data_IF_485686734721
#
_entry.id   IF_485686734721
#
_cell.length_a   1.000
_cell.length_b   1.000
_cell.length_c   1.000
_cell.angle_alpha   90.00
_cell.angle_beta   90.00
_cell.angle_gamma   90.00
#
_symmetry.space_group_name_H-M   'P 1'
#
loop_
_entity.id
_entity.type
_entity.pdbx_description
1 polymer ?
#
# COMPACT_ATOMS: atom_id res chain seq x y z
N UNK A 1 28.90 29.95 1.06
CA UNK A 1 28.65 29.43 2.59
C UNK A 1 26.94 29.15 1.54
N UNK A 2 26.26 30.66 1.40
CA UNK A 2 25.33 30.96 1.03
C UNK A 2 24.35 29.58 -0.09
N UNK A 3 25.29 29.68 -0.82
CA UNK A 3 24.44 28.22 -2.27
C UNK A 3 23.84 27.51 -1.53
N UNK A 4 24.86 26.76 -0.50
CA UNK A 4 24.61 25.37 -0.31
C UNK A 4 23.37 25.72 0.85
N UNK A 5 23.28 26.62 1.63
CA UNK A 5 22.23 26.64 2.54
C UNK A 5 20.80 26.71 1.92
N UNK A 6 20.52 27.85 0.58
CA UNK A 6 19.39 28.23 0.29
C UNK A 6 18.99 27.18 -0.84
N UNK A 7 19.96 26.15 -1.24
CA UNK A 7 19.67 24.67 -1.94
C UNK A 7 19.24 23.92 -1.16
N UNK A 8 19.54 23.89 0.07
CA UNK A 8 18.80 22.89 1.30
C UNK A 8 17.72 22.91 1.74
N UNK A 9 17.65 24.55 2.50
CA UNK A 9 16.34 24.84 2.34
C UNK A 9 14.95 24.70 1.13
N UNK A 10 15.51 25.43 -0.11
CA UNK A 10 14.50 25.03 -1.36
C UNK A 10 13.92 23.47 -1.40
N UNK A 11 15.50 22.65 -1.56
CA UNK A 11 14.72 20.92 -1.24
C UNK A 11 14.24 20.66 -0.23
N UNK A 12 14.28 20.84 0.75
CA UNK A 12 13.42 20.26 1.88
C UNK A 12 12.32 21.05 2.21
N UNK A 13 12.02 22.30 1.82
CA UNK A 13 10.28 22.90 1.68
C UNK A 13 9.73 21.97 0.79
N UNK A 14 9.91 22.34 -0.62
CA UNK A 14 9.64 21.69 -1.85
C UNK A 14 9.59 20.31 -2.09
N UNK A 15 9.92 19.44 -1.29
CA UNK A 15 10.12 17.87 -0.99
C UNK A 15 8.77 17.75 0.00
N UNK A 16 9.01 18.19 1.28
CA UNK A 16 7.85 18.31 2.05
C UNK A 16 6.48 18.83 1.75
N UNK A 17 6.37 19.60 0.93
CA UNK A 17 5.40 20.71 0.52
C UNK A 17 4.90 19.42 -0.50
N UNK A 18 5.25 18.86 -1.24
CA UNK A 18 4.63 18.12 -2.48
C UNK A 18 4.47 16.86 -1.29
N UNK A 19 5.00 16.35 -0.28
CA UNK A 19 4.11 15.22 0.75
C UNK A 19 2.82 15.60 1.19
N UNK A 20 3.42 16.86 1.60
CA UNK A 20 1.93 17.37 2.65
C UNK A 20 0.77 17.01 1.51
N UNK A 21 0.85 17.69 0.54
CA UNK A 21 -0.29 18.10 -0.66
C UNK A 21 -1.19 16.27 -0.86
N UNK A 22 0.34 16.09 -1.20
CA UNK A 22 -0.12 14.34 -1.58
C UNK A 22 -0.91 13.48 -0.46
N UNK A 23 -0.58 13.51 0.91
CA UNK A 23 -0.97 13.06 1.88
C UNK A 23 -2.20 13.17 2.05
N UNK A 24 -2.43 14.85 2.03
CA UNK A 24 -3.88 15.54 2.18
C UNK A 24 -4.80 15.04 1.67
N UNK A 25 -4.80 14.88 -0.39
CA UNK A 25 -5.38 14.41 -1.09
C UNK A 25 -5.65 13.08 -0.45
N UNK A 26 -4.54 11.71 -0.70
CA UNK A 26 -5.28 10.57 0.33
C UNK A 26 -6.05 10.26 1.43
N UNK A 27 -5.88 11.11 2.37
CA UNK A 27 -6.84 11.77 3.34
C UNK A 27 -8.05 11.94 3.17
N UNK A 28 -8.12 13.01 2.37
CA UNK A 28 -9.81 13.69 1.35
C UNK A 28 -10.37 12.04 1.17
N UNK A 29 -9.22 11.23 -0.12
CA UNK A 29 -9.99 10.45 -0.70
C UNK A 29 -10.60 8.83 0.07
N UNK A 30 -9.72 8.16 0.95
CA UNK A 30 -9.86 7.41 1.55
C UNK A 30 -10.95 7.68 2.96
N UNK A 31 -10.81 9.09 3.53
CA UNK A 31 -11.96 9.41 4.32
C UNK A 31 -13.58 9.20 3.65
N UNK A 32 -13.42 9.82 2.12
CA UNK A 32 -14.60 9.60 1.13
C UNK A 32 -15.23 8.60 1.44
N UNK A 33 -14.19 7.68 0.52
CA UNK A 33 -13.76 6.05 0.42
C UNK A 33 -15.00 5.28 1.71
N UNK A 34 -14.62 5.55 2.92
CA UNK A 34 -14.82 5.06 4.51
C UNK A 34 -16.64 5.46 4.57
N UNK A 35 -16.36 6.75 4.46
CA UNK A 35 -17.98 7.36 4.78
C UNK A 35 -19.14 6.85 3.61
N UNK A 36 -18.77 6.65 2.43
CA UNK A 36 -20.03 6.04 1.09
C UNK A 36 -19.61 4.90 2.07
N UNK A 37 -19.22 3.86 1.96
CA UNK A 37 -18.67 2.48 2.78
C UNK A 37 -19.95 1.70 3.75
N UNK A 38 -19.58 2.97 4.85
CA UNK A 38 -19.99 3.42 6.05
C UNK A 38 -22.15 3.36 5.86
N UNK A 39 -22.23 4.58 5.09
CA UNK A 39 -23.56 4.69 4.61
C UNK A 39 -24.53 3.40 3.72
N UNK A 40 -23.27 2.94 3.04
CA UNK A 40 -24.35 1.75 2.39
C UNK A 40 -24.37 0.51 3.55
N UNK A 41 -23.75 -0.05 4.24
CA UNK A 41 -23.68 -0.48 5.22
C UNK A 41 -25.03 -0.47 5.89
N UNK A 42 -25.10 0.63 6.71
CA UNK A 42 -26.45 1.45 7.42
C UNK A 42 -27.50 1.09 6.99
N UNK A 43 -27.48 1.54 5.44
CA UNK A 43 -28.50 1.21 4.71
C UNK A 43 -28.96 -0.02 4.25
N UNK A 44 -28.31 -1.01 4.23
CA UNK A 44 -28.47 -2.46 3.93
C UNK A 44 -28.50 -3.39 5.44
N UNK A 45 -28.48 -2.63 6.60
CA UNK A 45 -29.22 -3.44 7.72
C UNK A 45 -28.26 -5.34 8.21
N UNK A 46 -26.97 -4.80 7.24
CA UNK A 46 -25.71 -5.87 7.30
C UNK A 46 -25.04 -6.01 8.68
N UNK A 47 -25.74 -6.02 9.57
CA UNK A 47 -24.98 -6.74 11.14
C UNK A 47 -23.92 -7.92 10.81
N UNK A 48 -23.15 -7.59 9.80
CA UNK A 48 -21.73 -8.26 9.44
C UNK A 48 -20.92 -7.57 10.79
N UNK A 49 -20.01 -8.13 11.26
CA UNK A 49 -18.60 -7.47 11.93
C UNK A 49 -17.86 -7.80 10.78
N UNK A 50 -18.27 -6.98 9.86
CA UNK A 50 -16.93 -7.03 8.50
C UNK A 50 -15.89 -6.08 8.73
N UNK A 51 -14.84 -6.15 8.86
CA UNK A 51 -14.18 -5.34 9.18
C UNK A 51 -14.22 -4.70 8.27
N UNK A 52 -14.66 -3.85 8.75
CA UNK A 52 -13.58 -2.18 8.07
C UNK A 52 -12.44 -2.16 7.73
N UNK A 53 -12.16 -2.07 6.27
CA UNK A 53 -11.35 -3.14 5.75
C UNK A 53 -10.09 -2.17 6.37
N UNK A 54 -9.11 -3.11 7.00
CA UNK A 54 -8.58 -3.08 8.11
C UNK A 54 -6.95 -1.88 7.16
N UNK A 55 -6.92 -2.50 6.09
CA UNK A 55 -6.26 -1.65 5.03
C UNK A 55 -6.70 -0.12 5.07
N UNK A 56 -7.82 0.05 4.99
CA UNK A 56 -8.02 1.69 4.98
C UNK A 56 -8.20 2.56 6.23
N UNK A 57 -7.82 1.94 7.11
CA UNK A 57 -7.88 2.46 8.35
C UNK A 57 -6.30 2.51 8.32
N UNK A 58 -5.56 1.48 8.14
CA UNK A 58 -4.16 1.57 7.98
C UNK A 58 -3.79 3.06 7.16
N UNK A 59 -4.18 2.76 5.74
CA UNK A 59 -3.60 3.89 4.57
C UNK A 59 -4.01 5.40 5.24
N UNK A 60 -5.22 5.69 6.13
CA UNK A 60 -5.48 6.42 6.91
C UNK A 60 -4.60 7.28 7.37
N UNK A 61 -4.32 6.09 8.42
CA UNK A 61 -3.30 6.47 9.91
C UNK A 61 -1.62 6.57 9.29
N UNK A 62 -1.32 6.14 7.94
CA UNK A 62 -0.09 6.24 7.38
C UNK A 62 -0.34 7.38 6.45
N UNK A 63 -0.91 8.09 6.05
CA UNK A 63 -1.69 9.33 5.27
C UNK A 63 -1.20 10.87 6.63
N UNK A 64 -2.21 10.19 7.35
CA UNK A 64 -1.67 11.05 8.60
C UNK A 64 -1.10 11.76 9.13
N UNK A 65 -0.24 10.45 9.41
CA UNK A 65 1.15 10.35 10.25
C UNK A 65 2.56 11.39 9.10
N UNK A 66 2.19 10.79 7.71
CA UNK A 66 2.74 11.71 6.76
C UNK A 66 2.50 12.98 6.39
N UNK A 67 1.57 13.70 6.65
CA UNK A 67 0.82 14.76 6.55
C UNK A 67 1.53 15.74 7.79
N UNK A 68 1.26 14.93 8.83
CA UNK A 68 1.69 15.82 10.10
C UNK A 68 3.21 16.15 9.92
N UNK A 69 4.05 15.01 9.43
CA UNK A 69 5.71 15.08 9.51
C UNK A 69 5.89 15.94 8.70
N UNK A 70 5.22 16.09 6.92
CA UNK A 70 5.64 16.92 6.18
C UNK A 70 5.38 18.57 6.60
N UNK A 71 4.38 18.93 7.20
CA UNK A 71 3.55 20.12 7.53
C UNK A 71 4.53 20.76 8.76
N UNK A 72 5.14 19.68 9.56
CA UNK A 72 6.22 20.11 10.27
C UNK A 72 7.46 20.61 9.98
N UNK A 73 8.02 20.11 8.76
CA UNK A 73 8.85 20.12 7.83
C UNK A 73 9.06 21.32 7.09
N UNK A 74 7.85 21.71 6.35
CA UNK A 74 7.32 22.72 6.04
C UNK A 74 7.27 23.97 6.72
N UNK A 75 7.08 23.94 8.09
CA UNK A 75 7.03 25.08 8.75
C UNK A 75 8.02 25.45 9.89
N UNK A 76 9.37 23.79 9.48
CA UNK A 76 10.59 24.22 9.90
C UNK A 76 11.37 25.06 9.40
N UNK A 77 11.17 24.59 8.15
CA UNK A 77 11.89 25.17 7.16
C UNK A 77 11.39 26.89 6.26
N UNK A 78 10.54 27.08 6.69
CA UNK A 78 9.87 28.53 6.06
C UNK A 78 10.02 29.20 6.80
N UNK A 79 9.41 28.94 8.59
CA UNK A 79 9.94 29.43 9.91
C UNK A 79 11.37 29.81 10.34
N UNK A 80 12.32 28.75 9.06
CA UNK A 80 13.60 28.94 10.00
C UNK A 80 13.53 29.00 11.53
N UNK A 81 12.70 28.01 11.93
CA UNK A 81 12.76 27.73 13.18
C UNK A 81 13.30 25.82 13.41
N UNK A 82 14.86 26.45 14.17
CA UNK A 82 15.70 25.25 14.72
C UNK A 82 14.85 24.20 15.41
N UNK A 83 14.15 24.41 16.52
CA UNK A 83 13.49 23.82 17.15
C UNK A 83 12.38 22.73 16.83
N UNK A 84 11.33 23.24 15.59
CA UNK A 84 10.87 22.71 14.68
C UNK A 84 11.40 21.73 13.52
N UNK A 85 12.79 22.33 13.17
CA UNK A 85 13.29 21.09 12.29
C UNK A 85 14.37 19.62 13.18
N UNK A 86 14.94 20.24 14.76
CA UNK A 86 15.03 19.14 15.25
C UNK A 86 13.79 18.19 15.76
N UNK A 87 12.29 18.93 15.97
CA UNK A 87 11.05 18.06 16.11
C UNK A 87 11.06 17.05 14.88
N UNK A 88 11.12 17.60 13.62
CA UNK A 88 10.74 17.27 11.98
C UNK A 88 11.98 16.05 12.18
N UNK A 89 13.08 16.17 12.47
CA UNK A 89 14.39 15.21 12.06
C UNK A 89 14.13 14.34 13.57
N UNK A 90 13.34 14.22 14.24
CA UNK A 90 13.36 13.55 16.04
C UNK A 90 12.38 12.53 15.38
N UNK A 91 11.29 13.05 14.88
CA UNK A 91 10.02 12.31 14.35
C UNK A 91 10.26 11.42 13.37
N UNK A 92 11.22 11.73 12.38
CA UNK A 92 11.30 11.06 11.23
C UNK A 92 12.65 9.77 11.83
N UNK A 93 12.92 9.57 12.50
CA UNK A 93 13.92 8.65 13.44
C UNK A 93 13.65 7.89 14.29
N UNK A 94 12.78 8.37 14.28
CA UNK A 94 11.43 7.34 15.25
C UNK A 94 10.71 6.35 14.54
N UNK A 95 9.70 7.04 13.00
CA UNK A 95 9.62 6.97 12.28
C UNK A 95 10.48 5.56 11.10
N UNK A 96 11.65 5.75 11.03
CA UNK A 96 12.79 5.04 10.85
C UNK A 96 13.16 3.82 11.32
N UNK A 97 13.33 4.01 13.01
CA UNK A 97 13.55 2.86 13.88
C UNK A 97 11.93 1.79 13.50
N UNK A 98 10.68 2.66 13.38
CA UNK A 98 9.56 1.48 13.78
C UNK A 98 9.61 0.77 12.41
N UNK A 99 10.37 1.41 11.30
CA UNK A 99 9.70 1.09 9.56
C UNK A 99 11.04 -0.27 9.80
N UNK A 100 12.18 -0.17 10.53
CA UNK A 100 13.08 -1.46 10.55
C UNK A 100 13.20 -2.15 11.29
N UNK A 101 11.82 -2.03 12.43
CA UNK A 101 11.46 -3.16 13.48
C UNK A 101 10.28 -3.96 12.65
N UNK A 102 9.25 -3.25 11.71
CA UNK A 102 8.40 -3.79 11.13
C UNK A 102 8.62 -4.80 10.00
N UNK A 103 9.62 -3.80 9.41
CA UNK A 103 10.20 -5.05 8.15
C UNK A 103 10.88 -6.01 8.41
N UNK A 104 11.97 -5.78 9.80
CA UNK A 104 12.42 -7.18 10.67
C UNK A 104 11.93 -8.47 10.57
N UNK A 105 10.79 -7.91 11.56
CA UNK A 105 9.45 -8.83 11.93
C UNK A 105 8.66 -9.31 10.77
N UNK A 106 8.17 -8.86 9.86
CA UNK A 106 7.62 -9.28 8.71
C UNK A 106 8.34 -10.04 7.32
N UNK A 107 10.15 -9.97 7.37
CA UNK A 107 11.02 -10.69 6.78
C UNK A 107 11.14 -11.88 7.48
N UNK A 108 11.10 -12.05 8.96
CA UNK A 108 11.54 -12.81 9.83
C UNK A 108 9.93 -14.25 9.58
N UNK A 109 9.00 -13.15 9.71
CA UNK A 109 7.33 -13.96 9.58
C UNK A 109 6.97 -14.39 7.48
N UNK A 110 8.24 -14.14 6.76
CA UNK A 110 7.57 -14.49 5.79
C UNK A 110 7.08 -15.68 5.42
N UNK A 111 7.91 -16.65 5.31
CA UNK A 111 7.10 -18.22 5.43
C UNK A 111 5.77 -18.21 6.02
N UNK A 112 5.16 -18.13 7.11
CA UNK A 112 4.20 -18.07 7.92
C UNK A 112 3.51 -17.16 7.05
N UNK A 113 3.70 -15.94 6.46
CA UNK A 113 3.15 -15.60 5.77
C UNK A 113 2.77 -15.82 4.37
N UNK A 114 3.26 -16.69 3.18
CA UNK A 114 3.28 -17.13 2.18
C UNK A 114 2.72 -18.43 2.40
N UNK A 115 2.61 -19.01 3.78
CA UNK A 115 1.73 -20.32 3.87
C UNK A 115 0.03 -19.63 4.42
N UNK A 116 0.17 -19.14 5.09
CA UNK A 116 -1.26 -18.33 5.56
C UNK A 116 -1.85 -17.75 4.56
N UNK A 117 -0.87 -17.20 3.08
CA UNK A 117 -1.70 -16.90 2.09
C UNK A 117 -2.46 -17.78 1.31
N UNK A 118 -1.70 -19.00 1.56
CA UNK A 118 -1.96 -20.21 0.53
C UNK A 118 -2.59 -20.66 1.17
N UNK A 119 -2.92 -20.75 2.94
CA UNK A 119 -4.79 -21.87 3.41
C UNK A 119 -5.59 -20.82 2.78
N UNK A 120 -5.65 -19.55 3.17
CA UNK A 120 -6.74 -18.38 2.63
C UNK A 120 -7.41 -18.86 1.02
N UNK A 121 -5.77 -18.94 0.27
CA UNK A 121 -6.60 -19.10 -1.20
C UNK A 121 -7.44 -20.37 -1.09
N UNK A 122 -6.75 -21.43 -0.97
CA UNK A 122 -7.27 -23.31 -0.55
C UNK A 122 -8.76 -23.11 0.21
N UNK A 123 -9.08 -22.15 1.15
CA UNK A 123 -10.05 -22.37 1.60
C UNK A 123 -11.46 -21.97 1.07
N UNK A 124 -10.89 -20.70 0.14
CA UNK A 124 -11.85 -19.34 -0.43
C UNK A 124 -12.26 -19.71 -1.83
N UNK A 125 -11.33 -20.62 -2.65
CA UNK A 125 -11.18 -21.45 -3.86
C UNK A 125 -12.35 -21.99 -4.44
N UNK A 126 -13.37 -23.23 -3.37
CA UNK A 126 -14.62 -23.44 -2.72
C UNK A 126 -15.52 -23.19 -3.26
N UNK A 127 -15.82 -22.29 -2.42
CA UNK A 127 -16.53 -20.82 -1.65
C UNK A 127 -16.83 -20.37 -3.03
N UNK A 128 -16.12 -20.28 -4.04
CA UNK A 128 -16.39 -18.80 -4.68
C UNK A 128 -17.72 -19.13 -5.74
N UNK A 129 -18.04 -20.84 -6.41
CA UNK A 129 -19.12 -20.45 -6.79
C UNK A 129 -20.45 -20.61 -5.83
N UNK A 130 -20.45 -21.07 -4.72
CA UNK A 130 -21.85 -21.19 -4.01
C UNK A 130 -21.83 -20.01 -3.46
N UNK A 131 -20.79 -19.03 -2.89
CA UNK A 131 -20.47 -18.12 -1.76
C UNK A 131 -21.59 -17.04 -2.54
N UNK A 132 -22.69 -16.80 -1.24
CA UNK A 132 -23.91 -15.78 -1.22
C UNK A 132 -22.75 -14.38 -0.80
N UNK A 133 -21.75 -14.47 -0.54
CA UNK A 133 -21.02 -13.63 -0.19
C UNK A 133 -20.42 -13.11 -1.54
N UNK A 134 -20.64 -11.50 -1.66
CA UNK A 134 -20.43 -10.93 -3.26
C UNK A 134 -18.75 -10.80 -3.09
N UNK A 135 -18.49 -10.40 -1.89
CA UNK A 135 -17.20 -10.81 -1.11
C UNK A 135 -15.94 -11.17 -2.22
N UNK A 136 -16.08 -12.41 -1.82
CA UNK A 136 -14.96 -13.70 -2.05
C UNK A 136 -15.32 -13.72 -3.46
N UNK A 137 -15.86 -13.86 -4.39
CA UNK A 137 -16.17 -14.17 -5.92
C UNK A 137 -15.73 -12.27 -6.15
N UNK A 138 -16.06 -11.34 -6.30
CA UNK A 138 -15.35 -10.14 -6.11
C UNK A 138 -14.03 -9.92 -5.87
N UNK A 139 -13.49 -10.48 -4.92
CA UNK A 139 -11.91 -10.32 -4.26
C UNK A 139 -11.58 -11.23 -4.91
N UNK A 140 -11.72 -12.69 -5.62
CA UNK A 140 -11.14 -13.64 -6.90
C UNK A 140 -10.94 -13.04 -8.13
N UNK A 141 -12.14 -12.36 -8.57
CA UNK A 141 -11.74 -11.63 -9.97
C UNK A 141 -11.06 -10.69 -10.41
N UNK A 142 -10.98 -9.70 -8.97
CA UNK A 142 -9.73 -8.70 -9.00
C UNK A 142 -8.48 -9.21 -8.43
N UNK A 143 -8.44 -10.14 -8.00
CA UNK A 143 -7.06 -10.92 -8.06
C UNK A 143 -6.20 -11.34 -9.37
N UNK A 144 -7.54 -12.20 -9.57
CA UNK A 144 -6.81 -12.59 -10.96
C UNK A 144 -6.42 -11.38 -12.34
N UNK A 145 -7.52 -10.82 -12.23
CA UNK A 145 -7.65 -9.35 -13.26
C UNK A 145 -6.76 -8.68 -12.86
N UNK A 146 -5.75 -8.25 -11.90
CA UNK A 146 -5.28 -6.95 -11.74
C UNK A 146 -4.04 -7.62 -11.46
N UNK A 147 -3.73 -8.82 -11.07
CA UNK A 147 -2.21 -9.41 -11.21
C UNK A 147 -2.18 -10.71 -12.48
N UNK A 148 -2.91 -10.54 -13.64
CA UNK A 148 -3.13 -11.38 -14.77
C UNK A 148 -2.57 -12.95 -13.92
N UNK A 149 -3.35 -13.69 -13.41
CA UNK A 149 -3.39 -14.75 -12.94
C UNK A 149 -4.59 -15.55 -12.78
N UNK A 150 -4.27 -17.18 -12.77
CA UNK A 150 -5.44 -17.71 -12.62
C UNK A 150 -5.46 -19.07 -11.65
N UNK A 151 -6.28 -19.03 -10.97
CA UNK A 151 -6.15 -20.16 -9.88
C UNK A 151 -4.85 -20.12 -8.87
N UNK A 152 -5.07 -21.53 -8.09
CA UNK A 152 -3.78 -21.13 -6.95
C UNK A 152 -2.20 -20.91 -7.54
N UNK A 153 -2.45 -22.24 -8.42
CA UNK A 153 -1.15 -22.79 -9.16
C UNK A 153 -1.72 -22.57 -10.64
N UNK A 154 -2.74 -22.75 -10.83
CA UNK A 154 -3.20 -22.79 -12.40
C UNK A 154 -4.42 -22.53 -12.97
N UNK A 155 -4.68 -22.69 -14.10
CA UNK A 155 -5.84 -22.26 -14.67
C UNK A 155 -6.73 -23.86 -14.09
N UNK A 156 -6.13 -24.70 -14.03
CA UNK A 156 -6.81 -26.44 -13.79
C UNK A 156 -7.24 -26.63 -12.21
N UNK A 157 -6.90 -25.49 -11.30
CA UNK A 157 -7.02 -25.81 -9.90
C UNK A 157 -8.62 -25.76 -10.30
N UNK A 158 -9.89 -24.68 -10.99
CA UNK A 158 -11.21 -24.46 -11.11
C UNK A 158 -11.60 -25.59 -11.43
N UNK A 159 -11.19 -26.03 -11.93
CA UNK A 159 -11.54 -28.29 -12.80
C UNK A 159 -12.18 -28.32 -11.76
N UNK A 160 -11.60 -28.81 -10.93
CA UNK A 160 -11.58 -29.48 -9.53
C UNK A 160 -12.94 -28.42 -8.37
N UNK A 161 -13.73 -27.45 -8.99
CA UNK A 161 -14.28 -26.54 -8.69
C UNK A 161 -15.48 -26.31 -9.19
N UNK A 162 -15.72 -26.53 -10.74
CA UNK A 162 -16.74 -26.52 -11.40
C UNK A 162 -17.36 -27.36 -12.31
N UNK A 163 -16.18 -28.80 -11.98
CA UNK A 163 -16.03 -30.03 -12.21
C UNK A 163 -16.47 -30.76 -13.96
N UNK A 164 -15.74 -28.65 -14.54
CA UNK A 164 -15.96 -28.89 -16.11
C UNK A 164 -14.62 -28.25 -16.49
N UNK A 165 -14.42 -27.89 -17.60
CA UNK A 165 -13.55 -27.42 -18.37
C UNK A 165 -14.01 -25.15 -18.22
N UNK A 166 -15.26 -25.35 -17.93
CA UNK A 166 -15.18 -23.59 -17.26
C UNK A 166 -14.07 -22.67 -16.58
N UNK A 167 -14.06 -21.48 -16.70
CA UNK A 167 -12.90 -20.85 -15.91
C UNK A 167 -13.97 -19.54 -15.95
N UNK A 168 -13.26 -18.61 -14.38
CA UNK A 168 -14.14 -17.40 -14.06
C UNK A 168 -13.34 -16.75 -15.09
N UNK A 169 -14.48 -15.37 -15.66
CA UNK A 169 -14.07 -14.96 -16.50
C UNK A 169 -13.08 -14.06 -16.38
N UNK A 170 -12.71 -13.84 -15.40
CA UNK A 170 -11.37 -12.85 -14.77
C UNK A 170 -10.32 -13.70 -15.42
N UNK A 171 -10.08 -14.78 -15.30
CA UNK A 171 -9.05 -15.92 -15.49
C UNK A 171 -8.53 -15.31 -17.13
N UNK A 172 -9.10 -14.78 -17.63
CA UNK A 172 -8.86 -14.49 -19.08
C UNK A 172 -8.87 -13.09 -19.64
N UNK A 173 -7.70 -13.38 -20.65
CA UNK A 173 -7.07 -12.12 -21.32
C UNK A 173 -7.88 -10.54 -21.72
N UNK A 174 -9.51 -11.59 -22.34
CA UNK A 174 -10.36 -10.44 -23.23
C UNK A 174 -11.17 -11.29 -23.54
N UNK A 175 -12.48 -11.24 -22.92
CA UNK A 175 -13.67 -11.83 -23.64
C UNK A 175 -14.73 -11.24 -24.07
N UNK A 176 -14.84 -11.50 -25.60
CA UNK A 176 -15.80 -11.09 -26.01
C UNK A 176 -17.65 -11.35 -25.13
N UNK A 177 -18.44 -10.01 -25.57
CA UNK A 177 -19.50 -9.63 -25.05
C UNK A 177 -20.56 -10.73 -25.47
N UNK A 178 -20.88 -12.34 -24.70
CA UNK A 178 -21.62 -12.93 -24.45
C UNK A 178 -20.69 -13.84 -24.28
N UNK A 179 -19.42 -14.12 -24.74
CA UNK A 179 -18.76 -15.66 -24.48
C UNK A 179 -17.98 -15.96 -23.20
N UNK A 180 -17.94 -17.19 -22.89
CA UNK A 180 -17.26 -17.60 -21.60
C UNK A 180 -15.87 -18.34 -21.54
N UNK A 181 -15.24 -18.05 -20.47
CA UNK A 181 -13.69 -18.68 -20.36
C UNK A 181 -13.64 -20.21 -20.60
N UNK A 182 -12.73 -20.45 -20.92
CA UNK A 182 -12.38 -22.21 -20.67
C UNK A 182 -10.94 -22.49 -20.65
N UNK A 183 -10.88 -23.58 -20.07
CA UNK A 183 -9.29 -23.81 -20.37
C UNK A 183 -8.68 -23.97 -21.35
N UNK A 184 -9.51 -24.29 -22.82
CA UNK A 184 -8.95 -24.74 -24.05
C UNK A 184 -9.56 -23.66 -25.09
N UNK A 185 -9.48 -22.75 -24.81
CA UNK A 185 -9.98 -21.53 -25.80
C UNK A 185 -9.22 -21.06 -26.50
N UNK A 186 -9.00 -20.80 -27.66
CA UNK A 186 -8.06 -20.31 -28.70
C UNK A 186 -8.29 -18.76 -28.94
N UNK A 187 -9.85 -18.19 -28.67
CA UNK A 187 -9.91 -16.53 -28.75
C UNK A 187 -9.84 -16.04 -27.22
N UNK A 188 -10.04 -16.89 -26.51
CA UNK A 188 -9.49 -15.87 -24.88
C UNK A 188 -9.03 -16.95 -23.85
N UNK A 189 -7.28 -17.02 -24.27
CA UNK A 189 -6.55 -17.84 -23.48
C UNK A 189 -6.71 -17.37 -22.08
N UNK A 190 -6.23 -18.22 -21.38
CA UNK A 190 -6.46 -17.84 -19.73
C UNK A 190 -5.05 -17.66 -19.19
N UNK A 191 -5.01 -16.88 -17.76
CA UNK A 191 -3.60 -17.30 -17.48
C UNK A 191 -2.70 -18.38 -17.22
N UNK A 192 -1.88 -18.04 -17.46
CA UNK A 192 -1.06 -19.77 -17.03
C UNK A 192 -0.46 -19.45 -15.77
N UNK A 193 0.08 -18.80 -15.36
CA UNK A 193 0.32 -18.32 -13.81
C UNK A 193 -0.73 -18.23 -12.86
N UNK A 194 -0.09 -19.38 -11.68
CA UNK A 194 -0.68 -19.51 -10.40
C UNK A 194 -1.09 -18.11 -9.69
N UNK A 195 -1.86 -17.96 -9.33
CA UNK A 195 -1.78 -16.78 -8.40
C UNK A 195 -1.31 -16.74 -7.60
N UNK A 196 -0.99 -17.71 -6.13
CA UNK A 196 -0.18 -17.88 -5.67
C UNK A 196 1.46 -17.65 -5.69
N UNK A 197 1.92 -17.94 -6.74
CA UNK A 197 3.37 -17.52 -7.57
C UNK A 197 3.37 -16.32 -7.52
N UNK A 198 2.15 -15.95 -8.43
CA UNK A 198 2.40 -14.57 -8.79
C UNK A 198 2.47 -13.44 -7.27
N UNK A 199 1.94 -13.07 -6.00
CA UNK A 199 1.68 -12.53 -5.06
C UNK A 199 2.65 -12.88 -4.37
N UNK A 200 3.47 -14.15 -4.00
CA UNK A 200 4.73 -14.40 -3.50
C UNK A 200 5.95 -13.72 -4.47
N UNK A 201 5.56 -13.42 -5.50
CA UNK A 201 6.43 -13.25 -6.30
C UNK A 201 6.40 -10.75 -6.49
N UNK A 202 5.38 -10.74 -5.80
CA UNK A 202 5.27 -9.23 -5.33
C UNK A 202 5.89 -9.05 -4.06
N UNK A 203 5.87 -10.00 -3.41
CA UNK A 203 6.61 -9.87 -1.61
C UNK A 203 7.75 -9.05 -1.80
N UNK A 204 8.76 -9.30 -2.26
CA UNK A 204 10.19 -9.14 -2.59
C UNK A 204 10.61 -7.87 -3.44
N UNK A 205 9.68 -6.81 -3.86
CA UNK A 205 9.99 -5.48 -4.09
C UNK A 205 9.50 -5.23 -3.61
N UNK A 206 8.66 -5.00 -2.20
CA UNK A 206 8.28 -4.15 -1.11
C UNK A 206 9.28 -4.09 0.00
N UNK A 207 9.89 -5.39 -0.22
CA UNK A 207 11.39 -5.25 0.99
C UNK A 207 11.98 -4.00 0.72
N UNK A 208 12.31 -3.64 -0.94
CA UNK A 208 13.22 -2.99 -1.62
C UNK A 208 12.14 -1.49 -1.43
N UNK A 209 11.07 -1.61 -1.98
CA UNK A 209 10.74 0.32 -1.79
C UNK A 209 10.95 0.65 -0.19
N UNK A 210 10.42 -0.57 0.86
CA UNK A 210 10.49 0.10 2.11
C UNK A 210 12.02 0.40 2.60
N UNK A 211 13.04 -0.12 2.02
CA UNK A 211 14.45 -0.16 2.40
C UNK A 211 15.08 1.27 1.41
N UNK A 212 14.23 1.59 0.02
CA UNK A 212 14.50 3.36 -0.32
C UNK A 212 13.44 4.18 0.20
N UNK A 213 12.71 3.76 0.79
CA UNK A 213 11.87 4.76 2.00
C UNK A 213 12.49 5.20 3.28
N UNK A 214 13.03 4.03 3.88
CA UNK A 214 14.63 4.19 4.80
C UNK A 214 15.72 5.50 4.59
N UNK A 215 16.14 4.98 3.23
CA UNK A 215 17.31 5.65 2.44
C UNK A 215 17.08 7.30 2.81
N UNK A 216 15.78 7.59 1.65
CA UNK A 216 14.74 9.09 1.91
C UNK A 216 15.08 9.81 3.13
N UNK A 217 14.62 8.73 4.28
CA UNK A 217 14.28 9.47 5.69
C UNK A 217 15.93 9.96 6.09
N UNK A 218 16.65 8.87 6.25
CA UNK A 218 17.98 9.26 6.61
C UNK A 218 19.07 10.74 5.93
N UNK A 219 18.42 10.92 4.65
CA UNK A 219 18.62 12.22 3.96
C UNK A 219 18.12 12.94 4.47
N UNK A 220 16.79 12.80 4.54
CA UNK A 220 15.50 13.96 5.45
C UNK A 220 15.88 14.41 6.45
N UNK A 221 16.50 13.76 7.47
CA UNK A 221 16.96 13.78 8.50
C UNK A 221 18.29 14.57 8.76
N UNK A 222 19.68 14.07 7.90
CA UNK A 222 20.75 15.05 7.51
C UNK A 222 20.26 15.84 7.01
N UNK A 223 19.49 16.57 6.07
CA UNK A 223 19.29 17.92 5.85
C UNK A 223 18.71 19.12 6.58
N UNK A 224 17.81 17.84 7.56
CA UNK A 224 16.95 18.93 8.31
C UNK A 224 18.18 18.75 9.89
N UNK A 225 18.89 18.32 10.17
CA UNK A 225 20.00 18.51 10.96
C UNK A 225 21.39 19.54 10.87
N UNK A 226 21.49 19.32 9.60
CA UNK A 226 22.08 20.29 9.21
C UNK A 226 21.96 21.85 8.68
N UNK A 227 20.47 22.17 8.44
CA UNK A 227 19.66 23.19 8.35
C UNK A 227 19.35 23.71 9.58
N UNK A 228 19.12 22.94 10.44
CA UNK A 228 19.14 23.58 11.96
C UNK A 228 20.13 23.91 12.55
N UNK A 229 21.42 23.14 12.79
CA UNK A 229 22.80 23.28 13.24
C UNK A 229 22.80 25.20 12.48
N UNK A 230 23.05 25.32 11.14
CA UNK A 230 23.47 26.70 10.55
C UNK A 230 22.25 27.40 10.97
N UNK A 231 21.00 27.18 11.10
CA UNK A 231 20.34 28.44 11.90
C UNK A 231 20.42 28.63 13.02
N UNK A 232 20.78 28.13 13.97
CA UNK A 232 21.19 27.95 15.35
C UNK A 232 22.58 29.10 15.51
N UNK A 233 23.47 28.33 14.44
CA UNK A 233 24.57 29.64 14.71
C UNK A 233 24.49 30.75 14.14
N UNK A 234 23.47 31.08 12.98
CA UNK A 234 23.34 32.07 12.53
C UNK A 234 22.94 33.29 14.19
N UNK A 235 21.85 32.97 14.82
CA UNK A 235 21.26 33.42 16.21
C UNK A 235 22.06 33.38 16.60
N UNK A 236 23.47 32.87 17.44
CA UNK A 236 24.68 32.97 18.01
C UNK A 236 25.03 34.45 17.77
N UNK A 237 25.47 34.72 16.77
CA UNK A 237 26.59 35.74 16.37
C UNK A 237 25.97 36.91 16.29
N UNK A 238 24.66 37.22 16.74
CA UNK A 238 24.07 38.44 16.69
C UNK A 238 23.67 38.92 17.76
#
# INVERSE_FOLDING_TARGET
MSCTYSCSKLILFTVNLVVSICSLAVLVICSLALANMNQLYNLQNLNTDLPVPLALWAIIAVAGVAFVLSFIGCCGAISENSCLLYLFATLLSIVLVMQLVVIGFVYYQQDNFRAQINSVLNSTLHDYPTSKDPIVRKTWDTIQTDFECCGINGPEDWKHVFNNDTLPNSCCKAIAEGSSCHARNDDAPPYLSGCLEVINSKLDPVFISVLFVCVAEIFGIIIACCLSSSISAQYRTV
#
